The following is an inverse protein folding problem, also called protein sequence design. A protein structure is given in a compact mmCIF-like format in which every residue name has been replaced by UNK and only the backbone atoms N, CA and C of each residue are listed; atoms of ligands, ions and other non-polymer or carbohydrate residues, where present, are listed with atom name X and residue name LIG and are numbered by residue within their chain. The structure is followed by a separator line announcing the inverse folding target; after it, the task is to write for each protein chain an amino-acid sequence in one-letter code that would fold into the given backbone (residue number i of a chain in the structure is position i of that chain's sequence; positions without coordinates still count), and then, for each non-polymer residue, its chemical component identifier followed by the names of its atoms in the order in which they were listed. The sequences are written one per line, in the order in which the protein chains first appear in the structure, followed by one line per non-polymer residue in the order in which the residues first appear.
data_IF_769096513061
#
_entry.id   IF_769096513061
#
_cell.length_a   1.000
_cell.length_b   1.000
_cell.length_c   1.000
_cell.angle_alpha   90.00
_cell.angle_beta   90.00
_cell.angle_gamma   90.00
#
_symmetry.space_group_name_H-M   'P 1'
#
loop_
_entity.id
_entity.type
_entity.pdbx_description
1 polymer ?
#
# COMPACT_ATOMS: atom_id res chain seq x y z
N UNK A 1 34.97 5.38 0.59
CA UNK A 1 33.93 5.30 0.04
C UNK A 1 33.41 4.25 0.38
N UNK A 2 31.89 4.13 1.07
CA UNK A 2 31.48 3.22 1.77
C UNK A 2 30.73 1.54 0.18
N UNK A 3 31.25 0.92 0.13
CA UNK A 3 30.83 -0.05 -1.21
C UNK A 3 29.58 -0.36 -1.03
N UNK A 4 28.52 0.50 -1.63
CA UNK A 4 27.36 -0.42 -1.48
C UNK A 4 27.16 -1.60 -2.28
N UNK A 5 27.45 -2.26 -1.78
CA UNK A 5 27.03 -3.88 -1.64
C UNK A 5 25.62 -4.07 -1.65
N UNK A 6 24.60 -3.86 -2.56
CA UNK A 6 23.92 -3.99 -3.05
C UNK A 6 23.68 -5.60 -3.59
N UNK A 7 23.49 -6.60 -2.93
CA UNK A 7 23.51 -8.26 -2.96
C UNK A 7 22.42 -8.21 -3.93
N UNK A 8 22.62 -9.14 -5.18
CA UNK A 8 21.26 -9.66 -6.09
C UNK A 8 20.13 -10.25 -4.62
N UNK A 9 20.39 -10.05 -4.04
CA UNK A 9 19.36 -10.80 -2.98
C UNK A 9 18.50 -9.49 -2.77
N UNK A 10 19.00 -8.71 -2.16
CA UNK A 10 18.53 -7.49 -1.87
C UNK A 10 17.54 -6.60 -3.43
N UNK A 11 18.09 -6.78 -4.59
CA UNK A 11 17.65 -6.03 -5.69
C UNK A 11 15.92 -7.51 -5.71
N UNK A 12 16.54 -8.72 -5.72
CA UNK A 12 15.02 -9.82 -6.00
C UNK A 12 14.52 -9.51 -5.52
N UNK A 13 14.67 -9.21 -3.74
CA UNK A 13 13.44 -8.62 -2.79
C UNK A 13 12.49 -7.37 -3.22
N UNK A 14 13.44 -6.33 -3.75
CA UNK A 14 13.01 -5.02 -3.89
C UNK A 14 12.10 -5.08 -4.83
N UNK A 15 12.45 -5.58 -6.48
CA UNK A 15 11.46 -6.26 -7.47
C UNK A 15 9.89 -7.07 -6.89
N UNK A 16 10.09 -7.85 -5.64
CA UNK A 16 9.27 -8.69 -5.13
C UNK A 16 8.21 -7.26 -4.48
N UNK A 17 8.71 -6.65 -4.14
CA UNK A 17 7.67 -5.67 -2.89
C UNK A 17 7.51 -4.73 -3.86
N UNK A 18 8.08 -4.01 -4.90
CA UNK A 18 7.34 -3.33 -6.16
C UNK A 18 6.11 -4.40 -6.66
N UNK A 19 6.08 -5.29 -7.15
CA UNK A 19 5.22 -6.13 -7.55
C UNK A 19 4.22 -6.84 -7.20
N UNK A 20 4.32 -6.71 -5.49
CA UNK A 20 3.38 -6.92 -4.24
C UNK A 20 2.56 -5.31 -4.59
N UNK A 21 2.95 -4.39 -4.18
CA UNK A 21 2.04 -3.21 -4.63
C UNK A 21 1.85 -3.16 -5.92
N UNK A 22 2.16 -3.57 -6.50
CA UNK A 22 1.54 -2.95 -7.81
C UNK A 22 0.51 -3.93 -8.64
N UNK A 23 0.81 -5.20 -7.64
CA UNK A 23 0.13 -6.38 -8.10
C UNK A 23 -1.39 -6.38 -7.36
N UNK A 24 -1.99 -5.28 -6.97
CA UNK A 24 -3.45 -5.03 -6.69
C UNK A 24 -3.50 -4.55 -5.41
N UNK A 25 -2.51 -4.24 -4.23
CA UNK A 25 -2.37 -3.83 -3.33
C UNK A 25 -3.42 -2.67 -2.79
N UNK A 26 -3.26 -1.69 -3.89
CA UNK A 26 -4.00 -0.73 -3.49
C UNK A 26 -5.55 -1.01 -4.84
N UNK A 27 -5.71 -1.65 -5.25
CA UNK A 27 -7.31 -2.11 -5.82
C UNK A 27 -7.51 -2.87 -4.98
N UNK A 28 -7.37 -3.63 -4.09
CA UNK A 28 -8.06 -4.18 -2.92
C UNK A 28 -8.19 -3.30 -1.83
N UNK A 29 -7.82 -2.62 -1.45
CA UNK A 29 -7.86 -1.23 -0.72
C UNK A 29 -9.12 -0.67 -0.91
N UNK A 30 -9.30 -0.24 -2.50
CA UNK A 30 -10.26 0.51 -3.12
C UNK A 30 -11.89 -0.36 -3.09
N UNK A 31 -11.28 -1.53 -3.22
CA UNK A 31 -12.65 -2.71 -3.35
C UNK A 31 -13.12 -2.43 -1.94
N UNK A 32 -12.24 -2.61 -1.25
CA UNK A 32 -13.00 -2.66 0.43
C UNK A 32 -13.53 -1.07 0.63
N UNK A 33 -12.86 -0.68 0.23
CA UNK A 33 -13.38 0.98 0.40
C UNK A 33 -14.69 1.10 -0.29
N UNK A 34 -15.23 0.45 -1.53
CA UNK A 34 -16.20 0.81 -2.23
C UNK A 34 -17.82 0.19 -1.32
N UNK A 35 -16.80 -1.31 -0.90
CA UNK A 35 -17.83 -2.32 0.45
C UNK A 35 -18.39 -1.78 1.47
N UNK A 36 -17.24 -0.98 1.53
CA UNK A 36 -17.38 -0.33 3.52
C UNK A 36 -18.91 0.77 3.02
N UNK A 37 -18.43 1.59 2.04
CA UNK A 37 -19.54 2.82 1.46
C UNK A 37 -20.71 1.58 1.46
N UNK A 38 -21.01 0.74 1.26
CA UNK A 38 -22.22 0.17 0.16
C UNK A 38 -22.72 -0.27 1.93
N UNK A 39 -22.05 -0.38 2.89
CA UNK A 39 -22.50 -0.81 4.20
C UNK A 39 -22.84 0.32 4.89
N UNK A 40 -22.15 1.63 4.39
CA UNK A 40 -22.76 2.85 5.11
C UNK A 40 -23.47 3.43 4.84
N UNK A 41 -24.41 2.89 4.11
CA UNK A 41 -25.42 3.14 3.34
C UNK A 41 -26.72 2.67 4.31
N UNK A 42 -27.50 4.03 4.64
CA UNK A 42 -28.79 3.86 5.49
C UNK A 42 -30.04 2.86 4.77
N UNK A 43 -30.19 3.28 3.18
CA UNK A 43 -30.62 2.53 2.55
C UNK A 43 -30.51 1.31 2.04
N UNK A 44 -29.28 0.69 2.59
CA UNK A 44 -29.12 -0.56 1.87
C UNK A 44 -28.95 -1.68 3.70
N UNK A 45 -28.02 -0.91 4.47
CA UNK A 45 -28.15 -1.30 5.87
C UNK A 45 -28.78 -0.72 6.84
N UNK A 46 -29.64 -0.51 7.58
CA UNK A 46 -29.93 0.33 8.80
C UNK A 46 -29.93 -0.59 10.48
N UNK A 47 -30.28 0.30 11.26
CA UNK A 47 -30.39 -0.84 12.50
C UNK A 47 -29.44 -0.09 13.37
N UNK A 48 -29.47 -0.03 15.08
CA UNK A 48 -28.11 0.19 15.91
C UNK A 48 -26.61 -0.54 15.58
N UNK A 49 -26.82 -1.70 14.89
CA UNK A 49 -25.33 -1.78 14.49
C UNK A 49 -24.99 -1.21 12.91
N UNK A 50 -25.64 -1.01 11.89
CA UNK A 50 -25.60 0.11 11.06
C UNK A 50 -24.98 0.95 11.80
N UNK A 51 -25.83 1.96 12.12
CA UNK A 51 -25.09 3.37 13.10
C UNK A 51 -24.01 3.47 13.63
N UNK A 52 -23.35 2.33 14.50
CA UNK A 52 -22.36 1.97 14.87
C UNK A 52 -21.42 2.09 13.86
N UNK A 53 -21.55 0.96 12.61
CA UNK A 53 -20.78 0.70 11.75
C UNK A 53 -20.24 1.79 10.79
N UNK A 54 -21.34 2.65 10.52
CA UNK A 54 -20.82 4.08 9.49
C UNK A 54 -20.58 5.02 10.19
N UNK A 55 -21.04 5.00 12.05
CA UNK A 55 -20.39 6.48 12.69
C UNK A 55 -19.15 5.89 13.05
N UNK A 56 -18.86 5.26 13.23
CA UNK A 56 -17.21 5.10 14.12
C UNK A 56 -16.30 3.82 13.49
N UNK A 57 -16.99 2.21 13.10
CA UNK A 57 -15.86 1.36 12.86
C UNK A 57 -15.06 1.59 11.29
N UNK A 58 -16.24 1.94 10.54
CA UNK A 58 -15.77 1.99 8.81
C UNK A 58 -15.12 3.12 8.58
N UNK A 59 -15.28 4.61 9.01
CA UNK A 59 -14.81 5.73 8.95
C UNK A 59 -13.04 5.80 10.30
N UNK A 60 -12.61 4.90 10.65
CA UNK A 60 -11.62 4.29 11.75
C UNK A 60 -10.99 3.43 10.74
N UNK A 61 -11.67 2.55 10.14
CA UNK A 61 -10.95 1.67 9.43
C UNK A 61 -10.74 2.16 8.06
N UNK A 62 -11.46 2.73 7.75
CA UNK A 62 -10.42 3.99 6.37
C UNK A 62 -9.64 4.47 6.33
N UNK A 63 -9.88 5.37 7.05
CA UNK A 63 -8.70 6.21 7.60
C UNK A 63 -7.36 5.39 7.86
N UNK A 64 -7.68 4.26 8.58
CA UNK A 64 -6.09 3.47 8.34
C UNK A 64 -5.60 2.45 7.14
N UNK A 65 -6.73 2.60 6.33
CA UNK A 65 -6.26 1.68 4.67
C UNK A 65 -6.02 3.18 3.97
N UNK A 66 -6.51 4.30 4.05
CA UNK A 66 -6.13 5.72 3.20
C UNK A 66 -4.43 5.88 3.78
N UNK A 67 -4.11 5.56 4.93
CA UNK A 67 -2.87 5.23 5.65
C UNK A 67 -2.00 4.83 4.91
N UNK A 68 -2.41 3.34 5.22
CA UNK A 68 -1.14 2.85 4.36
C UNK A 68 -1.44 2.13 2.89
N UNK A 69 -2.25 2.96 2.19
CA UNK A 69 -2.26 3.43 1.09
C UNK A 69 -0.79 4.13 0.52
N UNK A 70 -0.84 5.11 1.50
CA UNK A 70 0.01 6.40 0.44
C UNK A 70 1.42 6.06 1.59
N UNK A 71 1.58 5.06 2.73
CA UNK A 71 2.92 4.76 3.15
C UNK A 71 3.39 3.77 2.27
N UNK A 72 2.54 2.56 1.41
CA UNK A 72 2.94 2.06 0.59
C UNK A 72 3.39 2.57 -1.25
N UNK A 73 2.70 3.59 -1.38
CA UNK A 73 3.12 4.69 -2.22
C UNK A 73 4.33 5.36 -2.39
N UNK A 74 4.17 5.43 -0.82
CA UNK A 74 6.15 6.22 -0.48
C UNK A 74 7.04 5.48 -0.98
N UNK A 75 6.85 3.97 -0.12
CA UNK A 75 7.99 2.97 0.36
C UNK A 75 7.84 2.68 -1.05
N UNK A 76 7.36 2.55 -2.08
CA UNK A 76 7.34 1.82 -3.59
C UNK A 76 8.32 2.89 -4.13
N UNK A 77 8.34 4.56 -4.07
CA UNK A 77 9.15 5.46 -4.61
C UNK A 77 10.23 5.32 -4.06
N UNK A 78 10.69 4.93 -2.89
CA UNK A 78 12.14 5.37 -2.30
C UNK A 78 12.41 3.75 -2.74
N UNK A 79 11.80 2.70 -2.90
CA UNK A 79 12.60 1.44 -3.45
C UNK A 79 12.79 2.02 -4.82
N UNK A 80 12.26 2.46 -5.62
CA UNK A 80 12.67 2.70 -7.00
C UNK A 80 13.43 3.50 -7.10
N UNK A 81 13.87 4.61 -6.29
CA UNK A 81 15.34 5.38 -6.23
C UNK A 81 16.61 4.43 -5.42
N UNK A 82 16.06 3.63 -4.14
CA UNK A 82 17.12 2.81 -4.03
C UNK A 82 17.67 2.07 -5.37
N UNK A 83 17.03 0.83 -5.89
CA UNK A 83 16.95 0.27 -7.33
C UNK A 83 17.72 1.11 -8.60
N UNK A 84 17.38 2.56 -8.57
CA UNK A 84 18.01 3.41 -9.63
C UNK A 84 19.29 3.67 -9.11
N UNK A 85 19.72 4.00 -7.75
CA UNK A 85 21.35 4.20 -7.32
C UNK A 85 21.91 2.72 -7.06
N UNK A 86 21.36 2.18 -6.72
CA UNK A 86 22.16 0.99 -6.96
C UNK A 86 22.57 0.17 -8.20
N UNK A 87 21.75 -0.34 -9.24
CA UNK A 87 21.97 -0.30 -10.93
C UNK A 87 23.18 0.74 -11.34
N UNK A 88 22.90 1.97 -10.70
CA UNK A 88 23.84 3.18 -11.37
C UNK A 88 25.29 2.64 -10.95
N UNK A 89 25.56 2.99 -9.42
CA UNK A 89 26.84 2.44 -8.45
C UNK A 89 27.18 1.01 -9.09
N UNK A 90 26.54 -0.03 -9.63
CA UNK A 90 27.01 -1.28 -10.28
C UNK A 90 27.43 -1.22 -12.02
N UNK A 91 27.27 -0.43 -12.42
CA UNK A 91 27.47 -0.53 -13.89
C UNK A 91 28.45 0.05 -14.08
N UNK A 92 29.62 -0.43 -13.17
CA UNK A 92 31.22 0.18 -13.59
C UNK A 92 31.94 -1.35 -13.53
N UNK A 93 31.52 -2.25 -13.54
CA UNK A 93 32.69 -3.56 -13.59
C UNK A 93 32.63 -4.55 -14.70
#
# INVERSE_FOLDING_TARGET
MSRVLSTEQAKTAIRQVQSIINGGFTDQISQLDAQGRILSDSNVWDGPLAATFRGSTWPETKAALDKAKTELEQLRTQLDKISQDIFTAGGGA
#
